data_IF_578343740751
#
_entry.id   IF_578343740751
#
_cell.length_a   1.000
_cell.length_b   1.000
_cell.length_c   1.000
_cell.angle_alpha   90.00
_cell.angle_beta   90.00
_cell.angle_gamma   90.00
#
_symmetry.space_group_name_H-M   'P 1'
#
loop_
_entity.id
_entity.type
_entity.pdbx_description
1 polymer ?
#
# COMPACT_ATOMS: atom_id res chain seq x y z
N UNK A 1 -34.64 -50.88 -40.01
CA UNK A 1 -34.62 -50.27 -38.40
C UNK A 1 -33.24 -50.30 -37.59
N UNK A 2 -33.35 -48.85 -37.18
CA UNK A 2 -32.40 -48.27 -36.34
C UNK A 2 -32.97 -47.63 -35.11
N UNK A 3 -32.17 -48.43 -33.88
CA UNK A 3 -32.72 -48.60 -32.99
C UNK A 3 -32.06 -47.16 -32.15
N UNK A 4 -32.39 -46.45 -31.72
CA UNK A 4 -32.07 -44.65 -30.81
C UNK A 4 -32.19 -45.69 -29.37
N UNK A 5 -30.72 -46.16 -29.04
CA UNK A 5 -30.39 -46.26 -27.87
C UNK A 5 -30.27 -44.66 -27.17
N UNK A 6 -31.53 -44.51 -25.85
CA UNK A 6 -31.80 -43.93 -25.20
C UNK A 6 -30.33 -43.81 -24.17
N UNK A 7 -29.55 -42.96 -24.57
CA UNK A 7 -28.74 -43.19 -23.51
C UNK A 7 -29.40 -42.23 -22.22
N UNK A 8 -29.22 -43.09 -20.96
CA UNK A 8 -29.84 -42.40 -19.66
C UNK A 8 -28.89 -41.44 -18.97
N UNK A 9 -29.09 -40.43 -19.06
CA UNK A 9 -27.56 -39.01 -18.44
C UNK A 9 -28.12 -39.53 -17.01
N UNK A 10 -27.19 -40.21 -15.63
CA UNK A 10 -27.21 -40.17 -15.23
C UNK A 10 -27.14 -38.96 -13.93
N UNK A 11 -28.14 -39.03 -13.38
CA UNK A 11 -28.47 -37.77 -12.35
C UNK A 11 -27.14 -37.69 -11.25
N UNK A 12 -26.46 -38.67 -10.99
CA UNK A 12 -25.41 -38.54 -10.11
C UNK A 12 -24.02 -37.64 -10.99
N UNK A 13 -23.98 -38.54 -12.26
CA UNK A 13 -23.19 -38.11 -12.66
C UNK A 13 -22.92 -36.37 -13.43
N UNK A 14 -24.04 -35.78 -13.35
CA UNK A 14 -24.26 -34.30 -13.63
C UNK A 14 -24.19 -33.74 -12.14
N UNK A 15 -24.44 -34.65 -11.57
CA UNK A 15 -24.73 -33.58 -10.12
C UNK A 15 -23.35 -33.71 -9.97
N UNK A 16 -22.23 -34.48 -9.97
CA UNK A 16 -20.79 -34.65 -9.67
C UNK A 16 -19.58 -33.57 -10.29
N UNK A 17 -20.03 -33.40 -11.74
CA UNK A 17 -19.81 -32.67 -13.22
C UNK A 17 -20.08 -30.92 -12.50
N UNK A 18 -21.24 -30.89 -12.22
CA UNK A 18 -22.12 -29.87 -11.74
C UNK A 18 -20.73 -29.42 -10.72
N UNK A 19 -20.83 -30.03 -9.67
CA UNK A 19 -19.72 -30.19 -8.54
C UNK A 19 -18.57 -30.10 -8.49
N UNK A 20 -17.58 -30.04 -9.15
CA UNK A 20 -16.29 -29.96 -10.17
C UNK A 20 -16.71 -28.52 -11.19
N UNK A 21 -17.27 -28.24 -11.38
CA UNK A 21 -17.24 -26.68 -12.56
C UNK A 21 -17.89 -26.00 -11.61
N UNK A 22 -18.72 -25.46 -10.19
CA UNK A 22 -18.76 -24.65 -9.15
C UNK A 22 -17.24 -24.64 -9.07
N UNK A 23 -16.62 -26.02 -8.66
CA UNK A 23 -15.30 -25.78 -7.33
C UNK A 23 -14.40 -25.12 -8.42
N UNK A 24 -14.28 -25.64 -9.73
CA UNK A 24 -13.06 -24.72 -10.75
C UNK A 24 -13.28 -23.02 -10.83
N UNK A 25 -15.06 -22.87 -11.13
CA UNK A 25 -15.15 -21.35 -11.26
C UNK A 25 -15.00 -20.66 -9.82
N UNK A 26 -14.32 -21.01 -8.48
CA UNK A 26 -14.50 -20.84 -7.28
C UNK A 26 -13.10 -20.49 -7.16
N UNK A 27 -12.15 -20.04 -8.02
CA UNK A 27 -10.71 -19.79 -8.79
C UNK A 27 -10.94 -18.45 -7.58
N UNK A 28 -9.98 -18.50 -6.48
CA UNK A 28 -10.41 -17.19 -5.78
C UNK A 28 -10.39 -16.03 -5.99
N UNK A 29 -11.24 -14.98 -5.58
CA UNK A 29 -10.46 -13.32 -5.65
C UNK A 29 -9.93 -13.38 -4.50
N UNK A 30 -8.70 -13.54 -4.76
CA UNK A 30 -7.41 -13.73 -3.67
C UNK A 30 -7.34 -12.14 -3.35
N UNK A 31 -7.16 -11.86 -1.86
CA UNK A 31 -7.08 -10.92 -1.00
C UNK A 31 -6.04 -10.45 -1.47
N UNK A 32 -5.73 -8.61 -1.10
CA UNK A 32 -4.38 -8.15 -1.74
C UNK A 32 -3.72 -8.57 -0.49
N UNK A 33 -3.70 -8.76 0.70
CA UNK A 33 -3.25 -8.90 2.02
C UNK A 33 -2.74 -10.41 1.58
N UNK A 34 -1.78 -10.92 1.51
CA UNK A 34 -1.50 -12.54 1.60
C UNK A 34 -0.52 -12.82 2.65
N UNK A 35 -0.40 -14.14 3.39
CA UNK A 35 -0.47 -14.44 4.14
C UNK A 35 1.72 -14.91 3.97
N UNK A 36 1.51 -15.20 2.93
CA UNK A 36 2.97 -15.52 1.85
C UNK A 36 2.87 -15.31 0.77
N UNK A 37 3.96 -14.75 0.09
CA UNK A 37 4.45 -14.58 -1.08
C UNK A 37 4.26 -15.47 -2.25
N UNK A 38 4.76 -16.70 -1.39
CA UNK A 38 4.91 -17.80 -2.18
C UNK A 38 3.66 -18.28 -3.00
N UNK A 39 2.20 -18.35 -2.67
CA UNK A 39 1.53 -18.52 -3.11
C UNK A 39 0.45 -17.35 -3.83
N UNK A 40 0.92 -16.27 -3.98
CA UNK A 40 0.26 -15.09 -4.71
C UNK A 40 0.28 -14.82 -5.78
N UNK A 41 -0.53 -15.75 -6.65
CA UNK A 41 0.20 -15.62 -8.13
C UNK A 41 0.79 -14.28 -8.89
N UNK A 42 1.60 -14.53 -9.68
CA UNK A 42 2.33 -13.35 -9.97
C UNK A 42 2.88 -12.43 -9.52
N UNK A 43 2.17 -11.94 -8.29
CA UNK A 43 2.89 -11.38 -7.42
C UNK A 43 4.73 -11.89 -6.92
N UNK A 44 4.49 -12.40 -6.57
CA UNK A 44 6.41 -13.29 -6.72
C UNK A 44 7.30 -12.97 -7.59
N UNK A 45 6.57 -12.96 -8.94
CA UNK A 45 7.46 -12.27 -10.05
C UNK A 45 8.14 -11.22 -10.00
N UNK A 46 7.54 -10.24 -8.60
CA UNK A 46 8.41 -8.83 -8.24
C UNK A 46 9.49 -9.22 -7.43
N UNK A 47 9.31 -10.54 -6.83
CA UNK A 47 10.73 -10.69 -6.11
C UNK A 47 11.35 -11.24 -6.96
N UNK A 48 12.61 -11.03 -6.31
CA UNK A 48 14.23 -11.34 -6.81
C UNK A 48 14.28 -12.85 -6.73
N UNK A 49 14.14 -13.38 -7.92
CA UNK A 49 14.59 -15.07 -7.95
C UNK A 49 12.76 -15.52 -7.70
N UNK A 50 11.99 -15.25 -7.57
CA UNK A 50 11.04 -15.21 -6.61
C UNK A 50 10.90 -15.74 -5.26
N UNK A 51 11.97 -15.18 -4.61
CA UNK A 51 12.72 -15.07 -3.30
C UNK A 51 11.71 -14.22 -2.11
N UNK A 52 11.20 -14.65 -1.37
CA UNK A 52 10.56 -13.97 -0.08
C UNK A 52 11.76 -13.15 0.14
N UNK A 53 11.69 -11.98 1.64
CA UNK A 53 13.04 -11.37 1.99
C UNK A 53 12.93 -12.24 3.68
N UNK A 54 14.23 -12.79 3.25
CA UNK A 54 14.43 -13.38 4.56
C UNK A 54 14.99 -12.56 5.73
N UNK A 55 14.38 -12.96 6.96
CA UNK A 55 14.99 -12.25 8.32
C UNK A 55 13.86 -12.07 9.12
N UNK A 56 13.92 -11.28 10.12
CA UNK A 56 12.72 -10.56 10.84
C UNK A 56 11.97 -9.65 10.37
N UNK A 57 11.05 -10.75 9.45
CA UNK A 57 9.45 -10.10 8.78
C UNK A 57 8.48 -10.84 9.77
N UNK A 58 8.16 -9.86 11.31
CA UNK A 58 7.26 -10.33 12.14
C UNK A 58 6.10 -10.74 11.47
N UNK A 59 5.28 -11.86 12.29
CA UNK A 59 3.74 -11.89 11.92
C UNK A 59 2.92 -10.80 11.88
N UNK A 60 3.40 -9.78 12.68
CA UNK A 60 2.92 -8.76 12.62
C UNK A 60 2.98 -7.64 11.52
N UNK A 61 3.33 -8.18 10.70
CA UNK A 61 3.89 -7.31 9.54
C UNK A 61 3.14 -7.72 8.43
N UNK A 62 2.28 -6.54 7.60
CA UNK A 62 1.21 -6.95 6.52
C UNK A 62 2.03 -7.41 4.85
N UNK A 63 2.07 -8.28 4.47
CA UNK A 63 2.59 -8.97 3.29
C UNK A 63 1.20 -8.17 2.19
N UNK A 64 1.73 -7.52 1.20
CA UNK A 64 0.88 -6.95 0.37
C UNK A 64 0.89 -7.17 -0.97
N UNK A 65 0.23 -7.83 -1.62
CA UNK A 65 0.58 -8.03 -2.90
C UNK A 65 -0.49 -6.83 -3.49
N UNK A 66 0.04 -6.00 -4.24
CA UNK A 66 -0.20 -5.00 -4.91
C UNK A 66 -1.10 -4.62 -6.04
N UNK A 67 -2.17 -4.29 -6.20
CA UNK A 67 -3.10 -4.98 -7.63
C UNK A 67 -3.68 -4.10 -7.88
N UNK A 68 -3.91 -3.58 -9.15
CA UNK A 68 -3.96 -2.23 -9.89
C UNK A 68 -4.58 -2.62 -10.95
N UNK A 69 -6.37 -2.47 -11.60
CA UNK A 69 -6.83 -2.71 -12.52
C UNK A 69 -6.54 -4.37 -12.65
N UNK A 70 -7.44 -4.94 -11.55
CA UNK A 70 -7.56 -6.80 -11.39
C UNK A 70 -5.61 -7.16 -11.68
N UNK A 71 -4.57 -6.30 -11.86
CA UNK A 71 -3.41 -7.24 -12.32
C UNK A 71 -2.47 -6.45 -11.16
N UNK A 72 -1.41 -7.82 -10.98
CA UNK A 72 -0.35 -7.50 -9.77
C UNK A 72 0.86 -6.86 -10.18
N UNK A 73 0.76 -5.88 -9.54
CA UNK A 73 1.96 -4.75 -10.15
C UNK A 73 3.46 -4.47 -9.61
N UNK A 74 3.53 -5.19 -7.95
CA UNK A 74 4.61 -5.00 -7.03
C UNK A 74 4.52 -5.73 -5.61
N UNK A 75 4.80 -6.10 -4.84
CA UNK A 75 4.87 -7.09 -3.55
C UNK A 75 5.26 -5.60 -2.33
N UNK A 76 4.59 -5.72 -1.49
CA UNK A 76 5.04 -4.55 -0.11
C UNK A 76 4.83 -5.45 1.39
N UNK A 77 5.94 -5.12 1.84
CA UNK A 77 5.94 -5.34 3.14
C UNK A 77 5.34 -4.14 4.39
N UNK A 78 4.76 -4.58 4.88
CA UNK A 78 3.88 -3.09 5.47
C UNK A 78 3.75 -3.19 7.28
N UNK A 79 4.61 -2.19 7.95
CA UNK A 79 4.09 -2.42 9.09
C UNK A 79 3.10 -1.05 9.28
N UNK A 80 1.54 -2.10 10.07
CA UNK A 80 0.51 -1.82 9.97
C UNK A 80 0.42 -0.44 11.53
N UNK A 81 1.02 -0.78 12.23
CA UNK A 81 1.92 -0.44 13.58
C UNK A 81 2.59 1.04 13.73
N UNK A 82 3.25 1.09 12.98
CA UNK A 82 4.07 2.59 12.02
C UNK A 82 3.18 3.29 10.56
N UNK A 83 2.45 2.64 9.83
CA UNK A 83 1.99 3.06 8.46
C UNK A 83 3.00 3.24 7.78
N UNK A 84 3.99 2.40 7.80
CA UNK A 84 5.05 2.59 7.09
C UNK A 84 5.33 1.37 6.27
N UNK A 85 6.04 1.45 4.77
CA UNK A 85 6.51 0.26 4.34
C UNK A 85 7.80 -0.04 4.41
N UNK A 86 8.23 -0.96 5.21
CA UNK A 86 9.62 -1.39 5.62
C UNK A 86 10.23 -2.21 3.86
N UNK A 87 9.66 -2.77 3.68
CA UNK A 87 10.02 -3.63 1.88
C UNK A 87 9.23 -2.89 0.79
N UNK A 88 9.95 -2.82 -0.43
CA UNK A 88 9.27 -3.36 -1.61
C UNK A 88 9.96 -4.04 -2.30
N UNK A 89 9.15 -4.53 -3.45
CA UNK A 89 9.81 -5.42 -4.41
C UNK A 89 9.23 -5.38 -5.92
N UNK A 90 9.89 -5.35 -7.02
CA UNK A 90 9.08 -4.61 -8.06
C UNK A 90 10.13 -4.99 -9.34
N UNK A 91 9.62 -4.76 -10.26
CA UNK A 91 10.66 -5.02 -11.61
C UNK A 91 11.07 -3.69 -12.06
N UNK A 92 12.54 -3.69 -12.40
CA UNK A 92 12.77 -2.22 -13.29
C UNK A 92 12.03 -2.50 -14.71
N UNK A 93 11.50 -1.66 -15.04
CA UNK A 93 10.82 -1.60 -16.51
C UNK A 93 11.80 -0.68 -17.57
N UNK A 94 12.53 -0.05 -17.11
CA UNK A 94 13.25 0.84 -17.45
C UNK A 94 12.36 2.37 -18.92
N UNK A 95 12.04 3.07 -18.10
CA UNK A 95 11.31 4.06 -18.13
C UNK A 95 12.03 5.21 -18.32
N UNK A 96 11.54 6.42 -20.08
CA UNK A 96 12.15 7.53 -20.21
C UNK A 96 12.78 8.58 -18.93
N UNK A 97 12.38 7.99 -17.93
CA UNK A 97 12.83 8.70 -16.49
C UNK A 97 11.93 9.91 -16.25
N UNK A 98 10.69 9.75 -17.42
CA UNK A 98 9.20 10.99 -16.65
C UNK A 98 8.52 10.46 -15.79
N UNK A 99 8.38 11.21 -14.54
CA UNK A 99 7.43 11.42 -13.70
C UNK A 99 5.72 11.64 -14.33
N UNK A 100 4.91 10.96 -13.90
CA UNK A 100 3.87 11.23 -13.82
C UNK A 100 2.65 11.81 -12.93
N UNK A 101 2.37 12.93 -13.50
CA UNK A 101 2.41 14.16 -12.28
C UNK A 101 0.81 14.06 -11.58
N UNK A 102 -0.07 13.52 -12.70
CA UNK A 102 -1.71 13.66 -12.94
C UNK A 102 -2.66 12.54 -11.71
N UNK A 103 -1.55 11.27 -11.21
CA UNK A 103 -2.05 10.35 -10.56
C UNK A 103 -3.21 10.33 -9.44
N UNK A 104 -4.08 10.38 -9.05
CA UNK A 104 -4.95 10.54 -7.49
C UNK A 104 -3.84 9.65 -6.69
N UNK A 105 -3.56 9.76 -5.30
CA UNK A 105 -3.19 9.23 -4.22
C UNK A 105 -4.39 8.35 -4.12
N UNK A 106 -3.63 6.59 -3.79
CA UNK A 106 -4.78 5.49 -3.79
C UNK A 106 -4.53 4.74 -2.51
N UNK A 107 -5.81 4.37 -1.87
CA UNK A 107 -5.28 3.18 -0.53
C UNK A 107 -5.47 1.91 -0.67
N UNK A 108 -5.51 0.79 0.24
CA UNK A 108 -5.54 -0.53 0.01
C UNK A 108 -6.96 -0.68 0.74
N UNK A 109 -8.22 -1.17 -0.06
CA UNK A 109 -9.17 -1.65 0.88
C UNK A 109 -8.70 -2.65 1.67
N UNK A 110 -8.65 -3.44 1.37
CA UNK A 110 -8.48 -5.36 1.75
C UNK A 110 -7.20 -4.88 2.91
N UNK A 111 -6.86 -3.48 3.29
CA UNK A 111 -6.23 -3.89 4.66
C UNK A 111 -7.18 -3.09 5.93
N UNK A 112 -8.12 -2.56 5.78
CA UNK A 112 -9.21 -2.24 6.46
C UNK A 112 -10.11 -2.88 6.87
N UNK A 113 -10.24 -4.27 5.34
CA UNK A 113 -11.94 -5.39 5.40
C UNK A 113 -10.04 -6.73 5.88
N UNK A 114 -10.62 -7.05 7.31
CA UNK A 114 -10.01 -8.40 6.74
C UNK A 114 -11.31 -9.24 6.96
N UNK A 115 -11.82 -9.02 5.76
CA UNK A 115 -13.35 -9.29 5.26
C UNK A 115 -13.04 -9.55 3.99
N UNK A 116 -13.47 -11.22 2.98
CA UNK A 116 -13.12 -11.46 2.20
C UNK A 116 -14.10 -11.00 0.87
N UNK A 117 -14.44 -9.72 1.15
CA UNK A 117 -15.52 -8.88 0.04
C UNK A 117 -14.99 -8.03 -0.33
N UNK A 118 -13.58 -7.49 0.26
CA UNK A 118 -13.49 -6.04 -0.29
C UNK A 118 -12.57 -6.03 -1.55
N UNK A 119 -12.69 -5.22 -2.43
CA UNK A 119 -11.58 -5.36 -3.69
C UNK A 119 -10.25 -5.31 -3.37
N UNK A 120 -9.75 -6.35 -4.21
CA UNK A 120 -8.22 -6.22 -3.79
C UNK A 120 -7.02 -5.75 -4.64
N UNK A 121 -8.08 -4.63 -5.20
CA UNK A 121 -7.32 -3.60 -5.96
C UNK A 121 -7.00 -2.62 -5.44
N UNK A 122 -6.16 -1.15 -5.56
CA UNK A 122 -5.96 0.05 -4.64
C UNK A 122 -6.83 0.79 -5.54
N UNK A 123 -7.25 1.96 -4.58
CA UNK A 123 -8.54 2.74 -5.29
C UNK A 123 -7.98 3.95 -4.58
N UNK A 124 -9.17 5.21 -5.42
CA UNK A 124 -8.43 6.30 -5.09
C UNK A 124 -9.01 6.95 -4.19
N UNK A 125 -8.35 7.57 -2.99
CA UNK A 125 -8.68 7.91 -1.83
C UNK A 125 -9.72 8.83 -2.71
N UNK A 126 -11.65 8.59 -1.70
CA UNK A 126 -12.83 9.49 -1.96
C UNK A 126 -12.36 10.83 -1.07
N UNK A 127 -13.04 11.74 -2.01
CA UNK A 127 -13.10 13.29 -1.97
C UNK A 127 -13.72 13.79 -0.51
N UNK A 128 -14.71 12.73 -0.35
CA UNK A 128 -15.21 13.20 1.01
C UNK A 128 -14.50 13.09 2.39
N UNK A 129 -13.83 13.94 3.34
CA UNK A 129 -13.58 14.20 4.48
C UNK A 129 -14.14 12.91 6.02
N UNK A 130 -15.24 12.86 6.01
CA UNK A 130 -15.77 11.58 6.58
C UNK A 130 -15.27 10.12 6.33
N UNK A 131 -14.84 9.99 4.88
CA UNK A 131 -14.36 8.35 4.74
C UNK A 131 -12.81 8.53 5.07
N UNK A 132 -12.19 9.44 4.97
CA UNK A 132 -10.52 9.49 5.39
C UNK A 132 -10.35 8.71 6.57
N UNK A 133 -11.33 8.75 7.95
CA UNK A 133 -11.32 8.64 9.42
C UNK A 133 -11.25 7.11 9.75
N UNK A 134 -11.88 6.28 8.56
CA UNK A 134 -12.03 5.10 9.37
C UNK A 134 -10.66 4.21 8.64
N UNK A 135 -9.64 4.85 7.31
CA UNK A 135 -8.47 4.08 7.14
C UNK A 135 -6.82 4.48 8.26
N UNK A 136 -7.41 5.49 9.26
CA UNK A 136 -6.02 6.20 10.13
C UNK A 136 -6.08 4.83 10.80
N UNK A 137 -6.18 3.52 11.25
CA UNK A 137 -6.55 2.68 12.29
C UNK A 137 -5.73 1.32 11.80
N UNK A 138 -5.60 1.73 10.41
CA UNK A 138 -5.35 0.25 8.95
C UNK A 138 -4.29 0.52 8.62
N UNK A 139 -4.15 1.88 8.10
CA UNK A 139 -3.14 2.53 7.10
C UNK A 139 -2.40 3.85 6.93
N UNK A 140 -1.40 4.02 6.38
CA UNK A 140 -1.09 6.08 6.05
C UNK A 140 -2.41 6.72 5.60
N UNK A 141 -2.37 7.42 5.88
CA UNK A 141 -3.66 8.80 5.42
C UNK A 141 -2.85 9.70 5.06
N UNK A 142 -3.19 10.66 3.74
CA UNK A 142 -2.38 12.05 3.52
C UNK A 142 -2.20 13.06 4.78
N UNK A 143 -3.07 12.59 5.60
CA UNK A 143 -2.95 13.75 6.82
C UNK A 143 -1.88 13.32 7.90
N UNK A 144 -1.11 11.84 7.40
CA UNK A 144 0.02 11.17 8.03
C UNK A 144 1.41 12.29 7.45
N UNK A 145 1.50 12.74 6.60
CA UNK A 145 2.03 13.65 5.14
C UNK A 145 2.07 15.10 4.96
N UNK A 146 1.22 15.42 5.90
CA UNK A 146 0.44 16.74 5.79
C UNK A 146 1.09 17.77 6.83
N UNK A 147 1.80 18.73 6.67
CA UNK A 147 2.22 20.12 7.29
C UNK A 147 3.66 19.89 7.73
N UNK A 148 4.09 18.73 7.35
CA UNK A 148 5.80 18.83 7.55
C UNK A 148 6.67 19.11 6.83
N UNK A 149 7.23 20.38 6.84
CA UNK A 149 8.47 21.17 5.78
C UNK A 149 9.73 20.21 5.55
N UNK A 150 10.32 19.51 6.41
CA UNK A 150 11.00 18.70 5.86
C UNK A 150 11.11 17.98 5.74
N UNK A 151 10.34 16.91 5.37
CA UNK A 151 9.45 15.62 4.74
C UNK A 151 8.90 15.97 3.43
N UNK A 152 9.61 14.64 2.44
CA UNK A 152 8.70 14.41 1.41
C UNK A 152 8.51 13.31 1.38
N UNK A 153 7.26 12.77 0.10
CA UNK A 153 6.65 11.33 0.18
C UNK A 153 7.71 10.49 -0.63
N UNK A 154 8.68 9.60 -0.09
CA UNK A 154 9.52 9.20 -0.76
C UNK A 154 9.03 7.28 -1.11
N UNK A 155 8.56 7.52 -2.60
CA UNK A 155 8.30 6.25 -3.47
C UNK A 155 9.62 4.80 -2.56
N UNK A 156 8.77 3.94 -1.94
CA UNK A 156 9.99 2.56 -2.31
C UNK A 156 10.27 1.90 -3.85
N UNK A 157 8.82 1.96 -4.59
CA UNK A 157 8.95 1.67 -5.73
C UNK A 157 8.59 3.06 -6.67
N UNK A 158 9.32 3.41 -7.19
CA UNK A 158 9.25 5.13 -7.89
C UNK A 158 8.86 4.61 -9.04
N UNK A 159 7.87 5.75 -9.34
CA UNK A 159 6.91 6.13 -10.87
C UNK A 159 8.13 5.73 -12.22
N UNK A 160 9.35 6.32 -11.96
CA UNK A 160 10.15 6.32 -13.14
C UNK A 160 10.87 5.36 -13.51
N UNK A 161 10.57 4.30 -12.01
CA UNK A 161 10.95 2.77 -12.84
C UNK A 161 10.14 2.39 -13.47
N UNK A 162 9.21 2.36 -13.77
CA UNK A 162 8.04 2.09 -14.20
C UNK A 162 7.61 2.49 -16.07
N UNK A 163 7.42 1.67 -16.47
CA UNK A 163 7.20 1.76 -18.19
C UNK A 163 5.66 2.56 -18.40
N UNK A 164 4.64 1.76 -18.07
CA UNK A 164 3.53 1.34 -18.52
C UNK A 164 2.72 2.98 -17.38
N UNK A 165 1.31 3.26 -18.41
CA UNK A 165 0.71 4.36 -17.29
C UNK A 165 0.24 3.91 -15.94
N UNK A 166 -0.42 2.46 -16.26
CA UNK A 166 -0.91 1.80 -14.84
C UNK A 166 -0.03 1.02 -14.53
N UNK A 167 0.99 0.95 -14.31
CA UNK A 167 2.28 0.68 -13.66
C UNK A 167 2.54 2.06 -12.53
N UNK A 168 3.05 2.72 -13.43
CA UNK A 168 2.81 4.11 -12.70
C UNK A 168 2.22 4.43 -11.92
N UNK A 169 0.76 4.83 -12.20
CA UNK A 169 -0.22 4.81 -11.65
C UNK A 169 -0.37 3.97 -10.11
N UNK A 170 -0.18 2.57 -9.92
CA UNK A 170 0.17 1.82 -9.22
C UNK A 170 1.00 2.14 -7.99
N UNK A 171 2.00 2.62 -8.47
CA UNK A 171 3.22 3.31 -7.69
C UNK A 171 2.50 4.56 -6.22
N UNK A 172 1.69 5.47 -6.80
CA UNK A 172 0.87 6.44 -5.99
C UNK A 172 -0.22 5.64 -4.86
N UNK A 173 0.73 4.94 -3.75
CA UNK A 173 -0.31 4.51 -3.20
C UNK A 173 0.99 4.30 -1.54
N UNK A 174 -0.21 5.03 -0.65
CA UNK A 174 1.09 5.20 0.89
C UNK A 174 1.50 4.06 1.38
N UNK A 175 1.09 2.74 1.15
CA UNK A 175 1.78 1.97 1.18
C UNK A 175 2.57 1.49 0.62
N UNK A 176 3.40 2.33 0.06
CA UNK A 176 4.42 2.37 -1.06
C UNK A 176 5.13 3.97 -0.65
N UNK A 177 4.73 4.76 0.11
CA UNK A 177 5.42 6.00 1.06
C UNK A 177 6.17 5.89 2.27
N UNK A 178 7.03 6.16 2.13
CA UNK A 178 7.87 6.29 3.50
C UNK A 178 8.44 7.87 3.46
N UNK A 179 8.89 8.77 4.73
CA UNK A 179 9.21 9.79 4.65
C UNK A 179 10.32 10.25 4.15
N UNK A 180 10.56 10.97 3.64
CA UNK A 180 11.88 11.09 3.41
C UNK A 180 12.40 12.63 3.53
N UNK A 181 13.59 13.13 4.21
CA UNK A 181 14.34 14.12 4.26
C UNK A 181 14.57 14.44 2.78
N UNK A 182 14.25 16.04 3.01
CA UNK A 182 14.12 16.87 1.59
C UNK A 182 15.44 17.03 1.08
N UNK A 183 16.33 17.30 2.05
CA UNK A 183 17.96 17.62 1.63
C UNK A 183 18.76 16.11 1.11
N UNK A 184 17.75 14.92 1.69
CA UNK A 184 18.47 13.64 0.64
C UNK A 184 18.79 13.60 -0.64
N UNK A 185 17.26 14.31 -1.72
CA UNK A 185 17.38 14.36 -2.98
C UNK A 185 18.45 15.79 -3.10
N UNK A 186 18.67 16.65 -2.92
CA UNK A 186 19.51 17.76 -2.95
C UNK A 186 20.55 17.34 -2.53
N UNK A 187 21.24 16.56 -1.78
CA UNK A 187 22.78 15.93 -1.91
C UNK A 187 23.06 15.30 -3.16
N UNK A 188 22.29 14.25 -3.81
CA UNK A 188 22.16 13.08 -5.26
C UNK A 188 22.54 13.46 -6.26
N UNK A 189 21.84 15.39 -6.44
CA UNK A 189 21.95 16.11 -7.80
C UNK A 189 23.32 16.57 -8.37
N UNK A 190 24.43 16.55 -7.31
CA UNK A 190 25.42 17.51 -7.23
C UNK A 190 27.03 16.69 -7.96
N UNK A 191 26.84 14.86 -7.80
CA UNK A 191 28.17 14.40 -8.33
C UNK A 191 27.83 13.64 -9.42
N UNK A 192 28.34 14.01 -10.62
CA UNK A 192 28.31 12.67 -11.64
C UNK A 192 29.18 11.80 -11.20
N UNK A 193 28.93 10.80 -11.24
CA UNK A 193 29.51 8.94 -11.37
C UNK A 193 29.19 8.10 -10.05
N UNK A 194 27.93 8.43 -9.50
CA UNK A 194 27.66 7.21 -8.57
C UNK A 194 26.48 6.85 -9.41
N UNK A 195 26.89 5.09 -9.10
CA UNK A 195 25.32 4.10 -9.62
C UNK A 195 24.15 4.93 -8.28
N UNK A 196 22.96 4.31 -8.68
CA UNK A 196 22.38 4.10 -7.78
C UNK A 196 22.66 3.40 -7.13
N UNK A 197 22.57 4.10 -5.68
CA UNK A 197 22.47 3.06 -4.19
C UNK A 197 21.48 2.87 -3.67
N UNK A 198 19.98 2.41 -4.38
CA UNK A 198 18.66 2.14 -3.54
C UNK A 198 19.00 1.72 -2.09
N UNK A 199 19.48 2.34 -1.20
CA UNK A 199 19.57 2.20 0.23
C UNK A 199 18.55 3.37 0.77
N UNK A 200 17.81 3.26 1.01
CA UNK A 200 16.35 4.00 1.33
C UNK A 200 16.60 3.53 3.02
N UNK A 201 17.67 4.75 3.94
CA UNK A 201 17.76 4.61 5.45
C UNK A 201 16.23 5.05 5.44
N UNK A 202 15.47 4.00 6.05
CA UNK A 202 14.12 4.01 6.92
C UNK A 202 14.41 4.48 8.29
N UNK A 203 13.47 5.85 8.30
CA UNK A 203 14.21 6.22 9.80
C UNK A 203 12.69 5.96 10.72
N UNK A 204 12.86 6.23 12.10
CA UNK A 204 11.28 5.34 12.21
C UNK A 204 10.35 6.85 13.12
N UNK A 205 9.20 6.54 12.84
CA UNK A 205 7.88 7.66 13.02
C UNK A 205 8.08 8.32 14.14
N UNK A 206 8.95 7.53 15.39
CA UNK A 206 8.53 8.49 16.50
C UNK A 206 8.89 10.08 16.62
N UNK A 207 9.79 10.53 15.83
CA UNK A 207 9.75 11.98 15.33
C UNK A 207 8.13 12.08 15.18
N UNK A 208 7.40 12.18 14.28
CA UNK A 208 6.50 13.11 13.13
C UNK A 208 5.59 12.86 14.52
N UNK A 209 4.96 12.21 15.06
CA UNK A 209 3.64 12.53 16.14
C UNK A 209 4.41 13.30 17.37
N UNK A 210 5.36 13.53 17.43
CA UNK A 210 5.78 14.16 18.51
C UNK A 210 5.87 16.27 18.18
N UNK A 211 5.93 16.29 16.73
CA UNK A 211 5.91 17.72 16.43
C UNK A 211 4.39 18.07 17.09
N UNK A 212 3.42 16.96 16.94
CA UNK A 212 2.00 17.57 17.23
C UNK A 212 1.68 18.36 18.59
N UNK A 213 2.25 17.75 19.62
CA UNK A 213 2.47 18.21 20.85
C UNK A 213 3.01 19.40 21.31
N UNK A 214 3.62 19.83 20.74
CA UNK A 214 4.20 21.16 20.96
C UNK A 214 3.34 22.70 20.49
N UNK A 215 2.50 22.12 19.69
CA UNK A 215 1.50 24.04 19.13
C UNK A 215 -0.08 23.69 19.97
N UNK A 216 0.12 23.08 21.05
CA UNK A 216 -1.25 23.31 21.60
C UNK A 216 -1.49 23.51 22.69
N UNK A 217 -0.11 24.28 23.36
CA UNK A 217 -0.44 24.86 24.88
C UNK A 217 0.00 25.83 24.38
N UNK A 218 0.04 27.36 23.87
CA UNK A 218 0.14 28.53 24.31
C UNK A 218 -0.76 29.40 23.40
N UNK A 219 -1.75 30.08 24.39
CA UNK A 219 -1.67 31.28 24.54
C UNK A 219 -3.76 31.65 25.16
N UNK A 220 -3.67 31.34 26.13
CA UNK A 220 -4.88 32.00 26.90
C UNK A 220 -3.79 32.96 27.93
N UNK A 221 -3.97 34.52 27.79
CA UNK A 221 -3.78 35.58 28.79
C UNK A 221 -4.40 35.30 30.13
N UNK A 222 -3.66 35.08 31.00
CA UNK A 222 -4.60 35.59 32.05
C UNK A 222 -5.13 36.21 32.97
N UNK A 223 -6.21 36.41 33.07
CA UNK A 223 -7.15 37.41 33.72
C UNK A 223 -6.25 37.60 35.16
N UNK A 224 -5.57 38.88 35.11
CA UNK A 224 -5.51 39.40 36.62
C UNK A 224 -6.43 40.13 37.34
N UNK A 225 -7.12 39.03 38.78
CA UNK A 225 -8.34 39.42 39.23
C UNK A 225 -7.44 40.45 40.42
N UNK A 226 -7.40 41.59 40.68
CA UNK A 226 -6.89 42.60 41.87
C UNK A 226 -7.90 42.50 42.97
N UNK A 227 -7.30 42.56 44.08
CA UNK A 227 -8.26 42.51 45.37
C UNK A 227 -9.17 44.00 45.75
N UNK A 228 -9.98 43.99 45.84
CA UNK A 228 -11.02 44.61 46.96
C UNK A 228 -10.58 45.20 48.05
N UNK A 229 -10.01 46.64 48.38
CA UNK A 229 -10.41 47.34 49.55
C UNK A 229 -9.71 47.66 50.62
N UNK A 230 -9.27 48.62 51.42
CA UNK A 230 -9.47 49.37 52.43
C UNK A 230 -8.74 50.79 52.56
N UNK A 231 -9.41 51.41 53.05
CA UNK A 231 -9.07 52.97 53.59
C UNK A 231 -8.33 54.18 52.82
#
# INVERSE_FOLDING_TARGET
>A
CFSIAHVKIDHTLILSVVMVLTSVALQGVQAGVVSDFNHAERCKDSLYMGTPPRGYLSNAFKKICQRYEDKPRYATVYDPRRHIPIFSAYTFKKSDGEKKVDFPWMFEPQQQLASEKSSSNMEPFPQSTSMHMNFEDTQAVLEDYADVVQYERGQLNPDEHQADPLDKASTYSLTNVVPQIREFNLGMVRTPGHRPQTTQQLLQRKGLRHHRGHHVRTHDPPQQHGPGGRA
#
